data_IF_752074431803
#
_entry.id   IF_752074431803
#
_cell.length_a   1.000
_cell.length_b   1.000
_cell.length_c   1.000
_cell.angle_alpha   90.00
_cell.angle_beta   90.00
_cell.angle_gamma   90.00
#
_symmetry.space_group_name_H-M   'P 1'
#
loop_
_entity.id
_entity.type
_entity.pdbx_description
1 polymer ?
#
# COMPACT_ATOMS: atom_id res chain seq x y z
N UNK A 1 -21.36 26.30 -22.33
CA UNK A 1 -20.61 25.50 -22.68
C UNK A 1 -18.50 24.69 -21.92
N UNK A 2 -18.80 24.79 -20.90
CA UNK A 2 -17.77 24.27 -20.36
C UNK A 2 -16.96 23.03 -21.24
N UNK A 3 -15.91 23.53 -21.42
CA UNK A 3 -14.53 22.94 -22.13
C UNK A 3 -14.21 21.72 -21.65
N UNK A 4 -14.98 20.53 -21.90
CA UNK A 4 -14.97 19.19 -21.01
C UNK A 4 -13.24 18.42 -21.23
N UNK A 5 -12.48 19.20 -22.77
CA UNK A 5 -11.40 19.23 -22.94
C UNK A 5 -10.35 19.44 -22.67
N UNK A 6 -10.16 20.10 -21.23
CA UNK A 6 -9.47 20.92 -20.54
C UNK A 6 -8.72 19.70 -19.70
N UNK A 7 -9.02 18.63 -19.29
CA UNK A 7 -8.61 17.40 -18.61
C UNK A 7 -8.15 16.34 -18.99
N UNK A 8 -7.91 16.54 -21.24
CA UNK A 8 -7.60 15.85 -21.78
C UNK A 8 -5.70 16.17 -22.02
N UNK A 9 -5.15 16.83 -20.93
CA UNK A 9 -3.58 16.92 -21.22
C UNK A 9 -3.02 15.77 -20.61
N UNK A 10 -2.42 15.18 -22.30
CA UNK A 10 -1.98 13.88 -21.92
C UNK A 10 -1.16 13.34 -20.77
N UNK A 11 -1.81 12.35 -20.29
CA UNK A 11 -1.33 11.40 -19.40
C UNK A 11 -0.87 10.13 -19.80
N UNK A 12 0.43 10.12 -20.27
CA UNK A 12 1.02 8.87 -20.82
C UNK A 12 0.66 7.80 -19.62
N UNK A 13 -0.03 6.65 -20.10
CA UNK A 13 0.19 5.36 -19.18
C UNK A 13 1.54 5.35 -18.21
N UNK A 14 2.48 5.23 -19.12
CA UNK A 14 3.78 4.93 -18.67
C UNK A 14 3.97 6.09 -17.28
N UNK A 15 3.95 7.37 -17.39
CA UNK A 15 3.81 8.19 -16.65
C UNK A 15 3.40 7.90 -14.88
N UNK A 16 1.67 7.26 -15.19
CA UNK A 16 0.72 7.01 -14.31
C UNK A 16 1.60 5.67 -13.72
N UNK A 17 2.22 4.88 -14.46
CA UNK A 17 2.46 3.35 -14.00
C UNK A 17 3.87 3.94 -12.64
N UNK A 18 4.67 4.97 -13.84
CA UNK A 18 6.17 5.07 -12.75
C UNK A 18 5.74 5.91 -11.58
N UNK A 19 4.49 6.77 -11.41
CA UNK A 19 4.44 7.18 -9.79
C UNK A 19 3.35 6.15 -9.17
N UNK A 20 2.93 5.11 -9.51
CA UNK A 20 2.17 4.14 -8.82
C UNK A 20 3.43 3.14 -8.14
N UNK A 21 4.43 3.19 -9.04
CA UNK A 21 5.65 1.85 -8.61
C UNK A 21 6.05 2.96 -7.55
N UNK A 22 6.56 4.37 -7.71
CA UNK A 22 7.44 5.04 -6.88
C UNK A 22 6.22 5.30 -5.68
N UNK A 23 5.17 5.22 -5.17
CA UNK A 23 4.13 5.62 -4.52
C UNK A 23 4.52 3.85 -3.06
N UNK A 24 4.51 2.71 -4.23
CA UNK A 24 4.60 1.30 -3.63
C UNK A 24 5.93 1.42 -3.00
N UNK A 25 7.00 2.06 -3.72
CA UNK A 25 8.53 1.55 -2.94
C UNK A 25 8.54 3.00 -2.36
N UNK A 26 7.97 3.61 -1.86
CA UNK A 26 8.12 4.60 -0.97
C UNK A 26 7.57 3.47 0.61
N UNK A 27 6.34 3.28 0.57
CA UNK A 27 5.75 2.40 1.32
C UNK A 27 6.56 1.27 2.04
N UNK A 28 7.13 0.47 1.23
CA UNK A 28 8.16 -0.80 1.07
C UNK A 28 9.23 0.24 2.00
N UNK A 29 9.90 1.40 1.63
CA UNK A 29 10.91 1.53 2.26
C UNK A 29 10.44 2.43 3.89
N UNK A 30 9.07 2.87 4.03
CA UNK A 30 8.86 3.20 5.25
C UNK A 30 8.47 2.45 6.02
N UNK A 31 7.55 1.65 5.43
CA UNK A 31 7.13 0.26 6.44
C UNK A 31 8.84 -0.25 7.18
N UNK A 32 9.73 -0.57 6.48
CA UNK A 32 11.20 -1.39 6.63
C UNK A 32 11.76 -0.24 7.62
N UNK A 33 11.99 0.70 7.33
CA UNK A 33 12.05 2.03 8.24
C UNK A 33 11.48 1.94 9.85
N UNK A 34 9.96 2.25 9.83
CA UNK A 34 9.74 2.00 10.84
C UNK A 34 10.17 0.63 11.81
N UNK A 35 10.50 -0.32 11.01
CA UNK A 35 10.21 -1.34 11.45
C UNK A 35 11.58 -1.89 12.40
N UNK A 36 12.80 -0.65 12.05
CA UNK A 36 14.02 -0.55 12.90
C UNK A 36 13.56 -0.48 13.91
N UNK A 37 12.58 0.43 14.44
CA UNK A 37 12.27 0.71 16.04
C UNK A 37 12.48 1.71 16.58
N UNK A 38 13.72 2.58 16.03
CA UNK A 38 14.31 4.10 16.02
C UNK A 38 13.19 5.37 16.48
N UNK A 39 11.89 5.11 16.32
CA UNK A 39 11.19 5.92 17.20
C UNK A 39 9.73 5.19 17.44
N UNK A 40 9.50 4.73 18.80
CA UNK A 40 8.52 3.70 18.83
C UNK A 40 7.09 4.51 19.10
N UNK A 41 7.73 5.47 20.16
CA UNK A 41 5.88 6.29 19.98
C UNK A 41 5.32 6.73 18.90
N UNK A 42 6.00 7.01 17.59
CA UNK A 42 5.60 7.64 15.95
C UNK A 42 5.37 6.17 15.50
N UNK A 43 5.32 5.25 15.94
CA UNK A 43 5.06 4.00 14.58
C UNK A 43 3.84 3.81 14.51
N UNK A 44 3.57 4.02 15.35
CA UNK A 44 1.36 4.04 14.68
C UNK A 44 0.92 5.25 14.00
N UNK A 45 1.08 6.20 14.28
CA UNK A 45 1.05 7.21 13.34
C UNK A 45 1.42 7.26 11.84
N UNK A 46 2.97 6.81 11.83
CA UNK A 46 3.42 6.24 10.43
C UNK A 46 2.98 5.69 9.40
N UNK A 47 2.62 4.42 10.79
CA UNK A 47 1.91 3.02 9.69
C UNK A 47 0.13 3.74 9.44
N UNK A 48 0.07 4.67 9.89
CA UNK A 48 -1.49 4.77 9.35
C UNK A 48 -1.05 6.12 8.63
N UNK A 49 -0.47 6.86 8.54
CA UNK A 49 -0.04 6.97 7.00
C UNK A 49 0.32 6.48 5.95
N UNK A 50 1.15 5.41 6.35
CA UNK A 50 1.58 5.13 4.95
C UNK A 50 0.33 3.97 4.46
N UNK A 51 -0.57 3.44 5.00
CA UNK A 51 -1.62 2.56 4.75
C UNK A 51 -2.31 3.61 3.73
N UNK A 52 -2.66 4.62 4.58
CA UNK A 52 -3.84 5.90 3.73
C UNK A 52 -3.36 6.35 2.26
N UNK A 53 -2.10 6.26 2.24
CA UNK A 53 -1.47 6.53 0.91
C UNK A 53 -1.58 5.22 0.03
N UNK A 54 -1.23 4.23 0.24
CA UNK A 54 -1.42 3.11 -0.29
C UNK A 54 -2.91 2.58 -0.69
N UNK A 55 -3.65 2.93 0.30
CA UNK A 55 -4.98 2.97 -0.02
C UNK A 55 -5.17 3.90 -0.97
N UNK A 56 -4.82 5.20 -1.50
CA UNK A 56 -5.11 6.58 -1.87
C UNK A 56 -4.25 5.75 -3.87
N UNK A 57 -3.48 5.06 -3.51
CA UNK A 57 -2.32 4.85 -5.04
C UNK A 57 -3.07 3.42 -5.21
N UNK A 58 -3.48 2.49 -4.19
CA UNK A 58 -4.78 1.47 -5.25
C UNK A 58 -6.16 2.13 -5.17
N UNK A 59 -6.96 3.34 -5.08
CA UNK A 59 -7.47 3.88 -5.60
C UNK A 59 -7.75 4.46 -6.66
N UNK A 60 -6.26 5.60 -7.17
CA UNK A 60 -5.87 5.91 -8.35
C UNK A 60 -5.83 4.52 -9.38
N UNK A 61 -4.96 3.73 -8.77
CA UNK A 61 -4.93 2.55 -10.36
C UNK A 61 -6.01 1.81 -10.25
N UNK A 62 -7.22 1.38 -9.29
CA UNK A 62 -8.51 1.14 -9.38
C UNK A 62 -9.47 1.69 -9.99
N UNK A 63 -9.71 3.02 -10.23
CA UNK A 63 -10.32 3.94 -10.88
C UNK A 63 -9.86 4.01 -12.64
N UNK A 64 -8.71 3.23 -13.06
CA UNK A 64 -8.11 3.08 -14.40
C UNK A 64 -9.22 1.79 -14.68
N UNK A 65 -9.53 1.97 -15.90
CA UNK A 65 -10.53 0.81 -16.82
C UNK A 65 -9.84 0.29 -17.75
N UNK A 66 -9.98 -0.59 -18.80
CA UNK A 66 -9.13 -1.43 -19.91
C UNK A 66 -8.36 -1.53 -20.01
N UNK A 67 -7.18 -1.65 -18.64
CA UNK A 67 -5.93 -2.55 -19.04
C UNK A 67 -5.49 -3.39 -19.44
N UNK A 68 -5.16 -3.72 -20.73
CA UNK A 68 -4.66 -4.81 -21.35
C UNK A 68 -3.34 -5.49 -21.23
N UNK A 69 -2.97 -6.12 -20.36
CA UNK A 69 -1.17 -6.28 -20.63
C UNK A 69 -1.26 -6.80 -21.57
N UNK A 70 0.28 -6.56 -22.29
CA UNK A 70 0.96 -7.70 -22.99
C UNK A 70 0.85 -9.07 -23.14
N UNK A 71 0.86 -9.60 -22.49
CA UNK A 71 0.70 -10.63 -22.15
C UNK A 71 -0.59 -11.78 -20.46
N UNK A 72 -0.90 -12.26 -21.41
CA UNK A 72 -2.21 -12.76 -20.97
C UNK A 72 -1.86 -13.98 -19.36
N UNK A 73 -0.10 -13.60 -19.17
CA UNK A 73 0.61 -14.45 -17.84
C UNK A 73 1.21 -13.90 -16.50
N UNK A 74 1.05 -13.67 -15.35
CA UNK A 74 1.54 -13.28 -14.58
C UNK A 74 3.17 -14.08 -14.75
N UNK A 75 4.13 -12.74 -14.75
CA UNK A 75 5.39 -13.16 -14.89
C UNK A 75 5.71 -13.99 -13.52
N UNK A 76 6.75 -14.68 -13.54
CA UNK A 76 7.37 -15.51 -12.39
C UNK A 76 7.43 -14.93 -10.83
N UNK A 77 7.52 -14.24 -10.05
CA UNK A 77 7.68 -13.24 -8.94
C UNK A 77 8.99 -13.91 -8.77
N UNK A 78 9.63 -15.27 -8.69
CA UNK A 78 10.93 -15.58 -8.62
C UNK A 78 11.01 -16.58 -7.24
N UNK A 79 11.39 -16.36 -6.24
CA UNK A 79 11.45 -17.13 -5.05
C UNK A 79 10.87 -16.26 -3.94
N UNK A 80 10.11 -16.88 -3.08
CA UNK A 80 9.35 -16.26 -1.82
C UNK A 80 11.11 -15.41 -1.13
N UNK A 81 10.56 -13.79 -1.14
CA UNK A 81 11.27 -13.56 -0.10
C UNK A 81 11.74 -13.84 1.11
N UNK A 82 12.62 -13.44 1.69
CA UNK A 82 12.97 -13.26 3.31
C UNK A 82 12.12 -12.54 3.75
N UNK A 83 10.82 -12.42 4.79
CA UNK A 83 10.34 -11.20 5.22
C UNK A 83 10.38 -11.31 6.83
N UNK A 84 10.87 -12.72 7.12
CA UNK A 84 11.08 -12.78 8.48
C UNK A 84 11.45 -11.47 9.64
N UNK A 85 12.60 -10.99 9.35
CA UNK A 85 13.02 -9.84 10.00
C UNK A 85 12.16 -8.64 9.92
N UNK A 86 11.52 -8.34 9.10
CA UNK A 86 10.64 -7.57 9.31
C UNK A 86 9.06 -7.46 9.66
N UNK A 87 9.00 -9.21 9.87
CA UNK A 87 7.66 -9.63 10.53
C UNK A 87 8.16 -9.74 12.04
N UNK A 88 8.78 -10.14 12.71
CA UNK A 88 9.47 -10.27 13.67
C UNK A 88 9.82 -8.72 14.46
N UNK A 89 9.93 -8.00 14.03
CA UNK A 89 10.66 -6.81 14.66
C UNK A 89 9.51 -5.38 14.35
N UNK A 90 8.31 -5.82 13.69
CA UNK A 90 7.18 -5.26 13.74
C UNK A 90 6.38 -5.66 14.88
N UNK A 91 6.12 -7.05 14.92
CA UNK A 91 5.89 -7.38 16.05
C UNK A 91 6.19 -7.25 17.69
N UNK A 92 8.14 -7.33 17.36
CA UNK A 92 8.68 -6.49 19.00
C UNK A 92 7.99 -5.20 19.17
N UNK A 93 7.81 -4.03 18.10
CA UNK A 93 7.61 -2.92 17.93
C UNK A 93 6.13 -2.71 18.74
N UNK A 94 5.44 -3.34 18.32
CA UNK A 94 4.10 -3.58 17.96
C UNK A 94 3.24 -4.26 19.40
N UNK A 95 3.94 -4.89 19.78
CA UNK A 95 4.01 -6.00 21.09
C UNK A 95 2.46 -5.48 22.35
N UNK A 96 2.90 -4.07 22.46
CA UNK A 96 2.15 -3.49 23.53
C UNK A 96 0.67 -3.08 23.18
N UNK A 97 0.38 -3.26 21.61
CA UNK A 97 -0.97 -2.96 20.93
C UNK A 97 -1.21 -4.12 19.72
N UNK A 98 -0.75 -5.49 19.97
CA UNK A 98 -0.85 -6.37 18.94
C UNK A 98 -2.12 -6.95 19.06
N UNK A 99 -2.87 -7.10 20.12
CA UNK A 99 -4.23 -7.86 20.27
C UNK A 99 -5.38 -7.21 19.26
N UNK A 100 -5.44 -7.86 18.37
CA UNK A 100 -6.81 -7.82 17.39
C UNK A 100 -8.02 -8.59 18.49
N UNK A 101 -8.69 -7.89 18.64
CA UNK A 101 -10.22 -8.96 18.51
C UNK A 101 -11.47 -7.96 17.96
N UNK A 102 -11.46 -9.19 17.86
CA UNK A 102 -12.80 -8.91 16.63
C UNK A 102 -13.77 -9.21 17.35
N UNK A 103 -14.92 -8.28 17.38
CA UNK A 103 -16.26 -7.61 18.04
C UNK A 103 -17.46 -8.28 17.57
N UNK A 104 -18.08 -9.42 17.21
CA UNK A 104 -18.79 -9.93 16.42
C UNK A 104 -20.84 -9.54 17.40
N UNK A 105 -21.36 -8.87 16.63
CA UNK A 105 -22.43 -8.29 17.15
C UNK A 105 -23.12 -9.45 17.62
N UNK A 106 -24.05 -9.61 19.21
CA UNK A 106 -24.16 -10.35 19.92
C UNK A 106 -25.41 -10.68 18.72
N UNK A 107 -25.76 -12.13 18.32
CA UNK A 107 -27.13 -12.57 17.74
C UNK A 107 -27.97 -12.29 18.72
N UNK A 108 -29.19 -11.90 18.38
CA UNK A 108 -30.46 -11.39 19.21
C UNK A 108 -30.81 -13.17 19.02
N UNK A 109 -31.41 -13.56 20.31
CA UNK A 109 -32.16 -14.77 20.32
C UNK A 109 -33.52 -14.99 19.30
#
# INVERSE_FOLDING_TARGET
>A
MSDATLHAVGQNPDDFAVQIADQIESFLVAVTEVAKGDEPDSAVPFLLLEVSQLMLAGGRLGAHEDIVPEERYEPDPGPEQDVDALRENLARLLDPVDIYSEVFDPYEP
#
